data_IF_072927042935
#
_entry.id   IF_072927042935
#
_cell.length_a   1.000
_cell.length_b   1.000
_cell.length_c   1.000
_cell.angle_alpha   90.00
_cell.angle_beta   90.00
_cell.angle_gamma   90.00
#
_symmetry.space_group_name_H-M   'P 1'
#
loop_
_entity.id
_entity.type
_entity.pdbx_description
1 polymer ?
#
# COMPACT_ATOMS: atom_id res chain seq x y z
N UNK A 1 -8.55 2.49 -14.04
CA UNK A 1 -7.62 2.50 -12.64
C UNK A 1 -5.81 3.08 -12.45
N UNK A 2 -5.95 3.04 -11.51
CA UNK A 2 -4.43 3.55 -11.01
C UNK A 2 -3.91 2.52 -10.88
N UNK A 3 -2.42 2.23 -11.41
CA UNK A 3 -2.00 1.02 -10.99
C UNK A 3 -0.51 1.44 -9.88
N UNK A 4 -1.17 0.85 -8.43
CA UNK A 4 -0.70 0.97 -7.34
C UNK A 4 0.67 0.67 -6.93
N UNK A 5 1.18 -0.44 -7.92
CA UNK A 5 2.31 -0.95 -7.97
C UNK A 5 3.71 -0.38 -9.21
N UNK A 6 3.21 0.73 -9.45
CA UNK A 6 4.10 1.96 -10.29
C UNK A 6 4.06 3.00 -9.54
N UNK A 7 5.74 3.28 -9.49
CA UNK A 7 6.70 4.16 -8.57
C UNK A 7 5.84 5.91 -9.37
N UNK A 8 5.97 5.79 -10.83
CA UNK A 8 5.60 7.13 -10.70
C UNK A 8 4.03 6.94 -10.71
N UNK A 9 2.84 6.41 -11.24
CA UNK A 9 1.71 6.76 -10.37
C UNK A 9 1.50 6.68 -9.22
N UNK A 10 2.11 5.85 -8.36
CA UNK A 10 1.85 6.49 -6.99
C UNK A 10 2.44 7.70 -6.69
N UNK A 11 3.44 7.80 -7.31
CA UNK A 11 4.15 9.61 -6.76
C UNK A 11 3.12 10.76 -7.58
N UNK A 12 2.06 10.41 -8.34
CA UNK A 12 1.05 11.69 -9.39
C UNK A 12 -0.02 11.45 -8.44
N UNK A 13 -0.42 10.20 -7.83
CA UNK A 13 -1.57 9.82 -6.78
C UNK A 13 -1.38 10.54 -5.88
N UNK A 14 0.04 10.78 -4.76
CA UNK A 14 0.40 11.41 -3.83
C UNK A 14 0.13 13.00 -4.37
N UNK A 15 0.73 13.28 -5.14
CA UNK A 15 0.75 14.54 -5.76
C UNK A 15 -0.68 15.68 -5.79
N UNK A 16 -1.46 14.85 -6.55
CA UNK A 16 -2.81 15.21 -6.95
C UNK A 16 -3.55 15.75 -5.24
N UNK A 17 -3.33 14.73 -4.35
CA UNK A 17 -3.98 14.75 -3.08
C UNK A 17 -2.33 15.85 -2.50
N UNK A 18 -2.21 15.85 -2.78
CA UNK A 18 -0.91 17.19 -1.65
C UNK A 18 0.05 16.47 -0.99
N UNK A 19 -0.30 14.93 -1.22
CA UNK A 19 0.12 14.60 0.26
C UNK A 19 1.61 14.18 -0.49
N UNK A 20 2.76 14.63 0.87
CA UNK A 20 3.98 14.44 1.04
C UNK A 20 4.32 13.47 2.13
N UNK A 21 4.72 12.00 1.41
CA UNK A 21 5.24 10.66 2.22
C UNK A 21 6.34 11.58 3.80
N UNK A 22 5.94 10.96 5.06
CA UNK A 22 7.13 11.83 6.00
C UNK A 22 7.94 10.42 6.59
N UNK A 23 9.22 10.81 6.01
CA UNK A 23 9.83 9.32 6.19
C UNK A 23 10.19 9.18 7.58
N UNK A 24 10.07 9.86 8.49
CA UNK A 24 10.25 10.55 9.62
C UNK A 24 9.43 9.27 10.69
N UNK A 25 7.76 9.93 10.00
CA UNK A 25 7.08 8.91 10.67
C UNK A 25 6.85 7.23 9.87
N UNK A 26 7.56 6.86 9.23
CA UNK A 26 7.67 5.01 9.02
C UNK A 26 7.01 5.26 7.38
N UNK A 27 6.56 6.42 6.77
CA UNK A 27 5.62 6.02 5.84
C UNK A 27 5.98 5.97 4.83
N UNK A 28 6.56 4.62 4.31
CA UNK A 28 6.94 3.95 3.02
C UNK A 28 5.53 3.36 2.39
N UNK A 29 5.82 3.69 0.87
CA UNK A 29 4.42 3.18 -0.29
C UNK A 29 4.71 1.54 -0.58
N UNK A 30 3.78 1.12 0.01
CA UNK A 30 4.34 -0.63 -1.10
C UNK A 30 4.39 -0.16 -2.45
N UNK A 31 4.95 -0.72 -3.44
CA UNK A 31 4.67 -0.15 -4.89
C UNK A 31 4.85 -1.59 -5.68
N UNK A 32 5.33 -3.10 -5.43
CA UNK A 32 5.75 -4.57 -5.41
C UNK A 32 4.49 -5.12 -5.20
N UNK A 33 3.83 -5.52 -6.52
CA UNK A 33 2.69 -6.58 -6.62
C UNK A 33 3.11 -8.08 -5.95
N UNK A 34 3.83 -8.26 -6.13
CA UNK A 34 4.69 -10.22 -5.31
C UNK A 34 4.33 -9.95 -4.56
N UNK A 35 5.51 -8.56 -3.13
CA UNK A 35 5.29 -8.44 -1.47
C UNK A 35 3.95 -8.76 -1.41
N UNK A 36 3.08 -7.80 -2.07
CA UNK A 36 1.99 -7.66 -1.53
C UNK A 36 1.31 -9.16 -1.49
N UNK A 37 1.44 -9.96 -2.60
CA UNK A 37 0.89 -11.30 -2.60
C UNK A 37 1.38 -12.54 -1.43
N UNK A 38 2.27 -11.95 -1.13
CA UNK A 38 3.22 -12.40 -0.17
C UNK A 38 2.40 -12.74 1.59
N UNK A 39 2.59 -10.85 1.67
CA UNK A 39 1.66 -10.95 2.59
C UNK A 39 0.33 -11.36 2.97
N UNK A 40 -0.47 -11.09 2.05
CA UNK A 40 -1.82 -11.59 1.55
C UNK A 40 -1.48 -13.30 2.08
N UNK A 41 -0.88 -14.07 1.36
CA UNK A 41 -0.83 -15.21 1.71
C UNK A 41 -0.26 -15.67 3.28
N UNK A 42 0.81 -15.26 3.30
CA UNK A 42 0.86 -15.34 4.77
C UNK A 42 0.01 -14.99 6.36
N UNK A 43 -0.74 -13.95 5.79
CA UNK A 43 -2.23 -13.49 6.81
C UNK A 43 -3.28 -14.56 6.57
N UNK A 44 -3.11 -15.71 5.93
CA UNK A 44 -3.86 -17.12 5.74
C UNK A 44 -5.76 -16.47 6.04
N UNK A 45 -6.01 -15.31 5.36
CA UNK A 45 -7.14 -14.84 5.07
C UNK A 45 -8.06 -15.88 4.80
N UNK A 46 -9.30 -16.15 5.45
CA UNK A 46 -10.72 -16.43 5.09
C UNK A 46 -11.88 -15.35 4.44
N UNK A 47 -13.25 -16.05 3.72
CA UNK A 47 -13.87 -15.05 3.21
C UNK A 47 -14.63 -14.31 4.95
N UNK A 48 -15.07 -14.75 6.01
CA UNK A 48 -15.19 -14.53 7.06
C UNK A 48 -14.40 -13.38 8.21
N UNK A 49 -13.04 -13.18 7.74
CA UNK A 49 -11.93 -12.55 8.84
C UNK A 49 -12.49 -11.14 8.48
N UNK A 50 -12.57 -10.41 10.09
CA UNK A 50 -12.78 -9.49 9.85
C UNK A 50 -10.95 -9.06 10.04
N UNK A 51 -10.57 -7.62 8.57
CA UNK A 51 -9.22 -7.36 8.81
C UNK A 51 -9.10 -6.04 9.69
N UNK A 52 -8.59 -5.71 10.64
CA UNK A 52 -7.56 -4.24 10.38
C UNK A 52 -6.37 -4.06 10.54
N UNK A 53 -6.32 -3.94 9.22
CA UNK A 53 -4.78 -2.81 8.59
C UNK A 53 -4.81 -1.24 9.31
N UNK A 54 -3.44 -1.45 9.87
CA UNK A 54 -3.01 -0.31 10.64
C UNK A 54 -1.78 0.43 9.38
N UNK A 55 -1.66 1.34 9.24
CA UNK A 55 -1.44 2.31 8.35
C UNK A 55 -1.11 1.67 6.61
N UNK A 56 -2.26 1.71 6.29
CA UNK A 56 -2.71 1.35 4.79
C UNK A 56 -2.03 2.23 3.58
N UNK A 57 -1.02 2.93 3.67
CA UNK A 57 -0.07 4.00 2.90
C UNK A 57 0.56 2.71 2.63
#
# INVERSE_FOLDING_TARGET
MVNLYSPPQVRALLERYGIRPRKRWGQNFLIDRNTLHLVLRAAELGPEDTVLEIGPG
#
